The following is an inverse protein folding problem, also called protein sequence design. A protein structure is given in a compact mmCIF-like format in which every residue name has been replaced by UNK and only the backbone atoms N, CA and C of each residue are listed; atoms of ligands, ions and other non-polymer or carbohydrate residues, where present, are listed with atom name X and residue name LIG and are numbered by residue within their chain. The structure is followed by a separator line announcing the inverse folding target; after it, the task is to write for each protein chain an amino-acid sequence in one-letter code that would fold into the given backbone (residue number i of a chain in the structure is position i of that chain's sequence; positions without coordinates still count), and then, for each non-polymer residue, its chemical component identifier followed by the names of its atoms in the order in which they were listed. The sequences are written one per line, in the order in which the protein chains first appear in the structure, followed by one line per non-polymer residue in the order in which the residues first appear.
data_IF_760799524795
#
_entry.id   IF_760799524795
#
_cell.length_a   1.000
_cell.length_b   1.000
_cell.length_c   1.000
_cell.angle_alpha   90.00
_cell.angle_beta   90.00
_cell.angle_gamma   90.00
#
_symmetry.space_group_name_H-M   'P 1'
#
loop_
_entity.id
_entity.type
_entity.pdbx_description
1 polymer ?
#
# COMPACT_ATOMS: atom_id res chain seq x y z
N UNK A 1 -3.95 12.51 -3.53
CA UNK A 1 -2.93 12.26 -1.97
C UNK A 1 -2.04 10.98 -2.12
N UNK A 2 -1.19 11.01 -1.50
CA UNK A 2 -0.44 9.55 -1.82
C UNK A 2 0.01 9.12 -0.65
N UNK A 3 -0.70 7.45 -0.17
CA UNK A 3 -0.35 7.10 0.98
C UNK A 3 0.44 5.62 0.63
N UNK A 4 1.37 5.59 1.15
CA UNK A 4 1.67 4.26 1.47
C UNK A 4 1.00 3.48 2.71
N UNK A 5 0.63 2.04 1.79
CA UNK A 5 0.10 1.56 2.82
C UNK A 5 0.87 0.08 2.95
N UNK A 6 1.15 -0.82 4.31
CA UNK A 6 1.67 -2.18 4.46
C UNK A 6 0.96 -3.06 5.22
N UNK A 7 0.45 -4.02 4.76
CA UNK A 7 -0.60 -5.01 5.58
C UNK A 7 0.54 -5.86 5.88
N UNK A 8 1.13 -5.77 6.93
CA UNK A 8 2.04 -6.66 7.47
C UNK A 8 1.92 -7.93 7.39
N UNK A 9 2.92 -8.84 7.49
CA UNK A 9 3.19 -10.06 7.78
C UNK A 9 1.71 -10.58 8.75
N UNK A 10 1.12 -11.71 8.36
CA UNK A 10 0.45 -12.91 9.83
C UNK A 10 1.06 -12.52 10.70
N UNK A 11 0.33 -12.50 11.80
CA UNK A 11 1.45 -12.63 12.96
C UNK A 11 0.89 -14.25 13.51
N UNK A 12 2.01 -15.32 13.26
CA UNK A 12 1.67 -16.83 13.79
C UNK A 12 1.72 -17.94 12.76
N UNK A 13 2.22 -17.79 11.76
CA UNK A 13 2.39 -18.91 10.39
C UNK A 13 3.74 -19.74 11.13
N UNK A 14 3.33 -21.18 10.42
CA UNK A 14 4.63 -21.90 10.79
C UNK A 14 5.89 -21.91 9.75
N UNK A 15 6.40 -20.64 9.20
CA UNK A 15 7.35 -20.00 8.01
C UNK A 15 7.54 -18.82 7.91
N UNK A 16 8.87 -18.19 7.91
CA UNK A 16 9.38 -16.91 7.74
C UNK A 16 9.06 -15.98 7.05
N UNK A 17 8.67 -17.23 5.73
CA UNK A 17 8.14 -16.61 4.33
C UNK A 17 6.79 -16.52 4.64
N UNK A 18 6.09 -15.08 4.58
CA UNK A 18 5.04 -14.38 4.18
C UNK A 18 4.13 -14.37 2.92
N UNK A 19 5.34 -14.03 1.59
CA UNK A 19 4.35 -14.11 0.59
C UNK A 19 3.06 -14.40 0.30
N UNK A 20 2.92 -15.85 0.42
CA UNK A 20 2.17 -16.45 0.06
C UNK A 20 0.28 -16.10 0.71
N UNK A 21 0.64 -15.57 1.73
CA UNK A 21 -0.14 -14.80 3.15
C UNK A 21 -0.32 -13.67 2.76
N UNK A 22 0.21 -12.51 2.07
CA UNK A 22 0.25 -11.47 1.85
C UNK A 22 -0.28 -10.85 0.06
N UNK A 23 0.02 -11.82 -0.79
CA UNK A 23 -0.87 -11.82 -1.87
C UNK A 23 -1.95 -11.63 -2.22
N UNK A 24 -2.97 -12.24 -1.58
CA UNK A 24 -4.27 -11.56 -1.39
C UNK A 24 -4.73 -10.00 -1.51
N UNK A 25 -4.26 -9.68 -0.50
CA UNK A 25 -4.23 -7.98 -0.23
C UNK A 25 -3.74 -7.21 -0.72
N UNK A 26 -2.45 -7.82 -1.86
CA UNK A 26 -1.94 -7.23 -2.95
C UNK A 26 -2.78 -7.19 -4.06
N UNK A 27 -3.64 -7.85 -3.88
CA UNK A 27 -4.23 -8.00 -5.56
C UNK A 27 -5.40 -7.23 -5.21
N UNK A 28 -6.15 -6.69 -3.93
CA UNK A 28 -7.18 -6.04 -3.60
C UNK A 28 -6.37 -4.59 -4.42
N UNK A 29 -5.38 -4.47 -3.66
CA UNK A 29 -4.66 -2.80 -3.99
C UNK A 29 -4.51 -2.82 -5.83
N UNK A 30 -3.87 -3.61 -6.77
CA UNK A 30 -3.78 -3.78 -8.03
C UNK A 30 -4.98 -3.85 -8.35
N UNK A 31 -6.08 -4.23 -7.88
CA UNK A 31 -7.53 -4.65 -8.45
C UNK A 31 -8.18 -3.29 -8.68
N UNK A 32 -7.72 -2.13 -7.38
CA UNK A 32 -8.85 -0.87 -7.28
C UNK A 32 -8.76 -0.11 -8.30
N UNK A 33 -8.10 -0.01 -9.30
CA UNK A 33 -8.50 0.66 -10.49
C UNK A 33 -7.26 2.08 -10.06
N UNK A 34 -7.16 2.28 -8.94
CA UNK A 34 -6.15 3.43 -8.15
C UNK A 34 -4.50 3.64 -9.05
N UNK A 35 -3.63 4.73 -8.60
CA UNK A 35 -2.61 4.91 -9.23
C UNK A 35 -1.79 3.55 -8.11
N UNK A 36 -1.08 2.89 -8.19
CA UNK A 36 -0.14 1.95 -6.89
C UNK A 36 1.04 1.50 -7.50
N UNK A 37 1.50 1.46 -6.53
CA UNK A 37 3.36 0.38 -6.68
C UNK A 37 3.25 -0.50 -5.56
N UNK A 38 3.90 -1.19 -6.04
CA UNK A 38 4.46 -2.62 -4.66
C UNK A 38 5.54 -2.70 -5.37
N UNK A 39 6.58 -2.37 -4.01
CA UNK A 39 7.80 -2.27 -3.88
C UNK A 39 7.98 -3.79 -2.72
N UNK A 40 9.64 -4.11 -2.11
CA UNK A 40 9.77 -4.92 -1.39
C UNK A 40 9.82 -4.60 -0.06
N UNK A 41 8.95 -3.25 0.68
CA UNK A 41 8.78 -3.33 1.68
C UNK A 41 7.17 -2.89 1.74
N UNK A 42 6.39 -1.99 0.80
CA UNK A 42 5.62 -1.48 0.44
C UNK A 42 4.81 -1.23 -0.64
N UNK A 43 3.22 -1.36 -0.15
CA UNK A 43 2.36 -1.06 -1.32
C UNK A 43 2.10 0.86 -1.37
N UNK A 44 2.51 1.24 -2.50
CA UNK A 44 1.98 2.70 -2.34
C UNK A 44 0.80 2.53 -3.11
N UNK A 45 -0.32 3.39 -2.95
CA UNK A 45 -1.74 3.76 -3.32
C UNK A 45 -1.84 5.21 -3.55
N UNK A 46 -2.34 5.91 -4.52
CA UNK A 46 -2.84 7.56 -4.07
C UNK A 46 -4.29 7.20 -5.02
N UNK A 47 -5.04 8.40 -4.50
CA UNK A 47 -6.42 8.31 -4.45
C UNK A 47 -7.06 9.73 -3.80
N UNK A 48 -8.21 9.54 -3.57
CA UNK A 48 -9.14 10.73 -2.43
C UNK A 48 -8.66 9.78 -1.07
N UNK A 49 -9.05 10.23 0.02
CA UNK A 49 -8.97 10.00 1.00
C UNK A 49 -9.89 8.63 1.51
N UNK A 50 -11.30 8.91 0.82
CA UNK A 50 -12.30 7.96 1.07
C UNK A 50 -11.93 6.26 0.68
N UNK A 51 -11.47 6.74 -0.67
CA UNK A 51 -10.87 5.70 -1.82
C UNK A 51 -9.80 4.82 -1.14
N UNK A 52 -8.49 5.29 -0.51
CA UNK A 52 -7.14 4.72 -0.30
C UNK A 52 -7.88 3.68 0.91
N UNK A 53 -8.96 4.75 1.79
CA UNK A 53 -9.04 4.16 3.32
C UNK A 53 -9.83 2.34 2.67
N UNK A 54 -10.94 2.67 1.78
CA UNK A 54 -11.73 1.88 1.28
C UNK A 54 -10.60 0.42 0.73
N UNK A 55 -9.90 0.89 0.13
CA UNK A 55 -8.81 -0.42 -0.55
C UNK A 55 -7.74 -1.05 0.61
N UNK A 56 -7.75 -0.07 1.29
CA UNK A 56 -6.55 -0.50 2.67
C UNK A 56 -7.72 -1.34 3.89
N UNK A 57 -9.13 -1.07 3.96
CA UNK A 57 -10.07 -1.70 4.20
C UNK A 57 -10.36 -3.03 3.67
N UNK A 58 -10.61 -3.46 2.66
CA UNK A 58 -10.85 -4.52 1.77
C UNK A 58 -9.60 -5.31 1.72
N UNK A 59 -8.45 -4.87 1.86
CA UNK A 59 -7.45 -5.57 1.62
C UNK A 59 -6.82 -6.44 3.28
N UNK A 60 -7.69 -5.21 4.33
CA UNK A 60 -7.19 -5.77 5.06
C UNK A 60 -8.35 -7.18 5.57
N UNK A 61 -9.48 -7.26 5.31
CA UNK A 61 -10.41 -7.86 5.57
C UNK A 61 -10.45 -9.27 4.81
N UNK A 62 -9.42 -9.18 3.59
CA UNK A 62 -8.97 -10.50 2.86
C UNK A 62 -7.88 -11.18 3.72
N UNK A 63 -6.84 -10.53 4.38
CA UNK A 63 -6.01 -11.28 5.70
C UNK A 63 -7.14 -11.61 6.77
N UNK A 64 -8.16 -10.94 7.29
CA UNK A 64 -8.65 -11.62 8.42
C UNK A 64 -9.92 -12.70 8.45
N UNK A 65 -9.85 -12.97 6.76
CA UNK A 65 -10.30 -14.11 6.72
C UNK A 65 -9.53 -15.78 6.75
N UNK A 66 -8.52 -15.14 6.89
CA UNK A 66 -7.58 -16.73 7.16
C UNK A 66 -6.11 -16.68 8.46
N UNK A 67 -6.16 -15.23 8.83
CA UNK A 67 -5.95 -14.79 10.20
C UNK A 67 -6.64 -14.62 11.26
N UNK A 68 -6.15 -14.86 12.49
CA UNK A 68 -7.02 -14.07 13.70
C UNK A 68 -6.47 -13.14 13.92
N UNK A 69 -5.64 -12.05 13.10
CA UNK A 69 -4.80 -10.70 13.53
C UNK A 69 -4.53 -10.56 12.30
N UNK A 70 -4.27 -8.80 12.04
CA UNK A 70 -3.78 -8.10 11.08
C UNK A 70 -3.19 -7.22 11.94
N UNK A 71 -1.77 -6.83 11.16
CA UNK A 71 -1.18 -5.41 11.59
C UNK A 71 -0.83 -4.89 10.54
N UNK A 72 -1.15 -3.17 10.78
CA UNK A 72 -1.48 -2.17 9.30
C UNK A 72 -0.01 -1.29 10.14
N UNK A 73 0.58 -0.82 8.85
CA UNK A 73 1.47 0.72 8.62
C UNK A 73 1.06 1.24 7.77
N UNK A 74 0.58 2.36 8.10
CA UNK A 74 -0.03 3.34 7.41
C UNK A 74 0.58 4.44 7.43
N UNK A 75 1.34 5.28 6.00
CA UNK A 75 1.94 6.33 6.26
C UNK A 75 1.12 7.26 5.00
N UNK A 76 1.40 8.38 5.38
CA UNK A 76 -0.26 9.13 4.32
C UNK A 76 0.66 10.68 4.13
N UNK A 77 1.04 11.19 2.73
CA UNK A 77 1.05 12.46 2.71
C UNK A 77 -0.47 12.60 1.85
N UNK A 78 -0.92 13.64 2.46
CA UNK A 78 -2.37 14.26 2.66
C UNK A 78 -1.85 16.09 2.23
N UNK A 79 -1.97 16.02 0.68
CA UNK A 79 -1.94 17.34 -0.08
C UNK A 79 -2.97 17.48 -1.04
N UNK A 80 -4.06 18.45 -0.73
CA UNK A 80 -5.51 18.51 -1.88
C UNK A 80 -4.91 18.93 -2.91
N UNK A 81 -5.27 18.64 -3.86
CA UNK A 81 -5.45 19.32 -5.71
C UNK A 81 -4.38 18.88 -6.25
N UNK A 82 -4.16 17.35 -5.64
CA UNK A 82 -2.36 16.95 -6.53
C UNK A 82 -2.74 15.47 -6.78
N UNK A 83 -2.64 15.27 -7.92
CA UNK A 83 -2.22 14.16 -8.62
C UNK A 83 -1.03 13.44 -9.25
N UNK A 84 -0.58 12.45 -9.62
CA UNK A 84 0.69 11.98 -10.26
C UNK A 84 1.39 12.35 -9.17
N UNK A 85 1.18 12.03 -7.57
CA UNK A 85 2.53 12.32 -7.47
C UNK A 85 3.54 11.10 -6.88
N UNK A 86 2.97 10.20 -6.87
CA UNK A 86 3.77 8.90 -6.74
C UNK A 86 4.84 8.66 -7.55
N UNK A 87 4.93 9.23 -8.78
CA UNK A 87 6.36 9.42 -9.43
C UNK A 87 6.21 10.84 -9.61
N UNK A 88 5.94 11.71 -9.36
CA UNK A 88 6.93 13.30 -9.49
C UNK A 88 7.36 13.78 -8.31
N UNK A 89 7.21 12.89 -6.71
CA UNK A 89 8.36 12.93 -6.11
C UNK A 89 9.60 12.15 -6.32
N UNK A 90 9.65 11.48 -6.89
CA UNK A 90 10.42 9.85 -7.27
C UNK A 90 11.99 10.92 -8.03
N UNK A 91 10.83 11.84 -9.48
CA UNK A 91 11.32 12.70 -10.48
C UNK A 91 11.85 13.78 -9.57
N UNK A 92 11.14 14.68 -8.94
CA UNK A 92 11.92 15.71 -8.22
C UNK A 92 13.85 15.42 -7.57
N UNK A 93 13.47 14.48 -6.70
CA UNK A 93 14.85 13.79 -6.16
C UNK A 93 15.58 13.56 -7.14
N UNK A 94 15.26 13.05 -8.12
CA UNK A 94 16.11 12.16 -9.11
C UNK A 94 17.35 13.39 -9.60
N UNK A 95 16.31 14.28 -10.11
CA UNK A 95 16.42 15.76 -10.70
C UNK A 95 17.73 16.41 -9.53
N UNK A 96 17.37 16.49 -8.50
CA UNK A 96 18.43 17.29 -7.56
C UNK A 96 19.54 15.98 -7.50
N UNK A 97 19.77 15.04 -7.70
CA UNK A 97 20.84 14.00 -7.51
C UNK A 97 21.62 14.07 -8.92
N UNK A 98 21.20 14.60 -10.00
CA UNK A 98 21.84 14.90 -11.26
C UNK A 98 22.19 16.49 -11.62
N UNK A 99 22.14 16.87 -10.54
CA UNK A 99 22.75 18.61 -10.75
C UNK A 99 24.32 18.71 -9.40
#
# INVERSE_FOLDING_TARGET
MAITVTVESPMGGDSDSVGAAVAPAVRVVLESGLPNETTSMFTTVEGEWDEVMAVVKRATDVLLKEFPRASLVLKADIRPARSGQLRAKVETVEHYLTE
#
